data_IF_157393592759
#
_entry.id   IF_157393592759
#
_cell.length_a   1.000
_cell.length_b   1.000
_cell.length_c   1.000
_cell.angle_alpha   90.00
_cell.angle_beta   90.00
_cell.angle_gamma   90.00
#
_symmetry.space_group_name_H-M   'P 1'
#
loop_
_entity.id
_entity.type
_entity.pdbx_description
1 polymer ?
#
# COMPACT_ATOMS: atom_id res chain seq x y z
N UNK A 1 -48.44 22.95 -14.17
CA UNK A 1 -49.63 23.50 -13.54
C UNK A 1 -48.85 22.78 -12.30
N UNK A 2 -48.52 23.92 -11.04
CA UNK A 2 -47.91 23.62 -9.47
C UNK A 2 -46.18 23.52 -9.85
N UNK A 3 -45.48 24.10 -9.53
CA UNK A 3 -45.57 25.33 -8.47
C UNK A 3 -44.56 24.88 -7.38
N UNK A 4 -43.49 25.12 -6.54
CA UNK A 4 -43.15 24.94 -5.02
C UNK A 4 -41.78 25.15 -5.31
N UNK A 5 -41.36 26.19 -4.83
CA UNK A 5 -39.64 26.82 -4.52
C UNK A 5 -39.45 26.35 -3.22
N UNK A 6 -37.87 25.59 -2.57
CA UNK A 6 -38.07 26.15 -0.75
C UNK A 6 -36.14 26.43 -1.36
N UNK A 7 -35.83 27.32 -0.91
CA UNK A 7 -34.52 27.58 -0.76
C UNK A 7 -34.41 27.68 0.92
N UNK A 8 -32.76 26.69 1.42
CA UNK A 8 -32.31 27.21 2.63
C UNK A 8 -31.39 27.48 2.42
N UNK A 9 -30.36 28.60 2.47
CA UNK A 9 -29.27 28.81 2.36
C UNK A 9 -28.50 28.36 3.87
N UNK A 10 -27.18 27.73 4.04
CA UNK A 10 -26.19 28.54 5.17
C UNK A 10 -25.37 28.94 4.27
N UNK A 11 -24.69 30.25 4.79
CA UNK A 11 -23.93 31.07 4.61
C UNK A 11 -23.03 30.78 5.89
N UNK A 12 -21.80 30.42 5.83
CA UNK A 12 -20.84 30.57 6.69
C UNK A 12 -19.58 30.93 6.58
N UNK A 13 -19.63 32.26 7.22
CA UNK A 13 -18.79 32.88 7.44
C UNK A 13 -16.78 33.26 7.36
N UNK A 14 -16.77 33.90 6.12
CA UNK A 14 -15.40 34.08 6.16
C UNK A 14 -14.85 35.29 7.04
N UNK A 15 -14.38 35.42 8.32
CA UNK A 15 -13.69 36.46 9.05
C UNK A 15 -13.57 36.18 10.12
N UNK A 16 -12.10 35.32 10.14
CA UNK A 16 -11.11 35.63 10.88
C UNK A 16 -9.35 34.97 10.85
N UNK A 17 -9.08 35.81 9.64
CA UNK A 17 -7.53 35.99 9.32
C UNK A 17 -7.14 37.38 9.03
N UNK A 18 -6.85 37.61 10.08
CA UNK A 18 -5.81 39.04 10.61
C UNK A 18 -5.77 39.24 12.03
N UNK A 19 -4.93 38.90 12.40
CA UNK A 19 -4.34 39.34 14.30
C UNK A 19 -3.76 38.23 14.76
N UNK A 20 -2.14 38.24 15.37
CA UNK A 20 -1.24 39.17 14.99
C UNK A 20 0.35 38.34 14.97
N UNK A 21 1.47 38.60 14.27
CA UNK A 21 2.78 38.49 14.35
C UNK A 21 3.13 39.74 15.00
N UNK A 22 3.64 39.61 16.44
CA UNK A 22 4.63 40.14 16.77
C UNK A 22 4.92 39.08 18.63
N UNK A 23 6.30 39.03 18.69
CA UNK A 23 7.83 39.20 18.82
C UNK A 23 7.72 38.87 20.31
N UNK A 24 8.73 38.44 20.57
CA UNK A 24 9.34 38.61 21.89
C UNK A 24 8.89 37.52 22.99
N UNK A 25 9.26 36.68 23.71
CA UNK A 25 9.96 36.24 25.26
C UNK A 25 10.96 34.97 25.28
N UNK A 26 12.54 35.12 25.70
CA UNK A 26 12.96 34.66 26.11
C UNK A 26 13.00 33.73 27.35
N UNK A 27 12.48 32.98 27.96
CA UNK A 27 12.39 32.44 29.01
C UNK A 27 12.62 31.00 29.18
N UNK A 28 13.98 30.24 29.11
CA UNK A 28 13.27 29.27 29.93
C UNK A 28 13.37 29.25 31.21
N UNK A 29 12.16 28.25 31.53
CA UNK A 29 11.80 28.65 33.38
C UNK A 29 10.74 28.40 33.42
N UNK A 30 10.55 27.10 34.32
CA UNK A 30 9.61 26.24 35.32
C UNK A 30 8.38 25.36 34.81
N UNK A 31 8.34 24.56 35.09
CA UNK A 31 7.98 24.10 35.54
C UNK A 31 7.05 24.29 36.54
N UNK A 32 5.25 24.54 36.57
CA UNK A 32 4.13 24.57 37.05
C UNK A 32 2.87 25.05 36.42
N UNK A 33 2.02 23.39 36.01
CA UNK A 33 0.43 23.38 36.05
C UNK A 33 0.25 22.46 36.46
N UNK A 34 -0.04 22.19 37.73
CA UNK A 34 -0.48 20.86 38.05
C UNK A 34 -2.25 21.50 38.12
N UNK A 35 -3.28 21.47 37.97
CA UNK A 35 -4.58 21.05 38.26
C UNK A 35 -5.58 21.86 37.11
N UNK A 36 -6.08 20.82 36.53
CA UNK A 36 -7.36 20.30 36.38
C UNK A 36 -7.60 19.52 35.05
N UNK A 37 -7.43 18.03 35.44
CA UNK A 37 -8.20 16.75 34.84
C UNK A 37 -7.73 16.54 33.44
N UNK A 38 -6.77 17.20 33.39
CA UNK A 38 -6.01 16.82 31.61
C UNK A 38 -4.43 15.34 31.70
N UNK A 39 -4.80 14.71 30.97
CA UNK A 39 -3.66 13.77 30.94
C UNK A 39 -2.06 14.20 31.61
N UNK A 40 -1.62 13.32 32.52
CA UNK A 40 -0.10 13.71 32.70
C UNK A 40 0.55 14.07 31.69
N UNK A 41 1.03 15.42 31.79
CA UNK A 41 2.15 15.86 31.07
C UNK A 41 3.92 15.15 30.54
N UNK A 42 3.82 14.34 29.81
CA UNK A 42 4.84 13.17 29.77
C UNK A 42 6.10 13.73 29.42
N UNK A 43 7.15 13.07 30.21
CA UNK A 43 8.14 13.52 30.71
C UNK A 43 9.17 13.28 29.71
N UNK A 44 9.55 13.97 28.41
CA UNK A 44 10.35 13.16 27.13
C UNK A 44 11.52 13.79 28.11
N UNK A 45 12.57 12.82 27.91
CA UNK A 45 14.11 13.09 28.19
C UNK A 45 15.11 13.39 26.64
N UNK A 46 15.30 14.67 26.58
CA UNK A 46 16.10 14.45 25.50
C UNK A 46 17.56 14.59 25.58
N UNK A 47 18.48 14.25 24.46
CA UNK A 47 19.80 13.84 24.34
C UNK A 47 20.05 14.23 22.41
N UNK A 48 20.58 15.73 22.46
CA UNK A 48 21.14 15.64 21.24
C UNK A 48 23.02 16.24 21.50
N UNK A 49 22.95 15.01 20.42
CA UNK A 49 24.41 15.41 20.07
C UNK A 49 24.82 16.25 18.71
N UNK A 50 25.83 17.28 18.71
CA UNK A 50 25.44 18.22 18.14
C UNK A 50 24.34 19.35 17.61
N UNK A 51 23.63 19.61 18.69
CA UNK A 51 22.32 20.76 18.82
C UNK A 51 21.69 21.24 19.56
N UNK A 52 20.92 22.29 19.97
CA UNK A 52 20.73 22.88 21.19
C UNK A 52 19.28 22.12 21.18
N UNK A 53 18.76 21.55 22.50
CA UNK A 53 17.63 21.33 23.03
C UNK A 53 17.65 20.04 24.12
N UNK A 54 16.77 20.81 25.33
CA UNK A 54 16.18 20.37 26.51
C UNK A 54 15.17 20.14 26.18
N UNK A 55 13.93 20.70 25.17
CA UNK A 55 12.54 20.51 24.87
C UNK A 55 12.00 19.56 24.74
N UNK A 56 10.63 19.28 24.91
CA UNK A 56 9.99 18.16 23.90
C UNK A 56 9.87 17.58 22.64
N UNK A 57 11.11 18.67 21.99
CA UNK A 57 11.26 18.36 20.55
C UNK A 57 13.02 18.41 20.42
N UNK A 58 13.24 17.72 20.99
CA UNK A 58 14.89 17.41 20.35
C UNK A 58 15.15 17.59 19.00
N UNK A 59 15.83 18.81 18.69
CA UNK A 59 16.30 18.97 17.38
C UNK A 59 17.43 18.72 17.29
N UNK A 60 18.34 18.57 16.25
CA UNK A 60 20.08 18.48 15.75
C UNK A 60 19.91 19.19 14.98
N UNK A 61 21.15 19.67 14.47
CA UNK A 61 21.63 20.32 13.60
C UNK A 61 22.65 20.10 12.71
N UNK A 62 23.23 20.52 11.73
CA UNK A 62 24.45 19.70 10.53
C UNK A 62 24.65 18.21 10.26
N UNK A 63 25.45 18.13 11.46
CA UNK A 63 25.89 16.52 11.94
C UNK A 63 24.92 15.75 12.82
N UNK A 64 23.84 15.67 12.61
CA UNK A 64 22.85 15.44 13.76
C UNK A 64 22.53 13.98 14.39
N UNK A 65 22.30 13.63 15.62
CA UNK A 65 22.04 12.71 16.41
C UNK A 65 20.99 13.30 17.23
N UNK A 66 19.48 13.03 16.55
CA UNK A 66 18.65 13.06 18.03
C UNK A 66 17.71 12.00 18.84
N UNK A 67 17.94 12.06 20.00
CA UNK A 67 17.58 10.78 20.59
C UNK A 67 16.45 11.33 21.73
N UNK A 68 14.99 11.45 21.40
CA UNK A 68 14.09 11.72 22.12
C UNK A 68 13.06 10.14 23.14
N UNK A 69 12.95 10.35 24.54
CA UNK A 69 12.37 8.96 25.03
C UNK A 69 11.37 9.69 25.98
N UNK A 70 9.97 9.48 25.65
CA UNK A 70 9.02 9.73 26.19
C UNK A 70 7.56 9.65 26.03
N UNK A 71 6.60 9.42 25.96
CA UNK A 71 5.01 9.46 25.63
C UNK A 71 5.07 10.87 24.64
N UNK A 72 5.04 10.32 23.42
CA UNK A 72 5.11 12.29 22.84
C UNK A 72 6.50 12.40 22.06
N UNK A 73 7.27 11.99 22.88
CA UNK A 73 8.50 12.30 22.15
C UNK A 73 8.39 12.15 21.15
N UNK A 74 9.22 13.95 20.45
CA UNK A 74 9.90 14.31 19.34
C UNK A 74 11.04 14.16 18.71
N UNK A 75 11.88 13.44 17.73
CA UNK A 75 13.21 13.56 17.78
C UNK A 75 13.36 14.18 16.56
N UNK A 76 14.60 14.92 15.72
CA UNK A 76 13.78 15.87 14.93
C UNK A 76 15.64 16.04 14.65
N UNK A 77 16.30 15.59 13.10
CA UNK A 77 17.95 15.44 13.17
C UNK A 77 17.90 15.75 11.58
N UNK A 78 18.12 17.39 11.44
CA UNK A 78 18.06 17.98 10.21
C UNK A 78 19.20 18.19 9.43
N UNK A 79 20.28 17.34 9.20
CA UNK A 79 21.80 17.32 9.30
C UNK A 79 21.91 16.42 8.12
N UNK A 80 23.34 17.17 7.58
CA UNK A 80 24.05 15.91 6.59
C UNK A 80 23.89 14.48 6.57
N UNK A 81 23.89 14.15 8.07
CA UNK A 81 24.01 12.40 8.58
C UNK A 81 22.71 12.45 9.52
N UNK A 82 21.97 12.80 9.14
CA UNK A 82 20.13 12.65 9.96
C UNK A 82 20.19 11.75 10.98
N UNK A 83 19.89 11.17 11.92
CA UNK A 83 19.67 10.78 12.66
C UNK A 83 18.74 10.77 13.68
N UNK A 84 17.43 10.07 13.95
CA UNK A 84 16.25 10.36 14.66
C UNK A 84 16.05 9.26 15.62
N UNK A 85 15.81 9.78 16.85
CA UNK A 85 15.28 8.11 17.45
C UNK A 85 14.48 8.98 18.61
N UNK A 86 13.34 8.61 18.64
CA UNK A 86 12.56 8.34 19.40
C UNK A 86 11.66 7.11 20.07
N UNK A 87 11.66 7.56 21.46
CA UNK A 87 10.88 6.34 22.32
C UNK A 87 9.80 6.46 23.24
N UNK A 88 9.08 5.70 23.08
CA UNK A 88 7.57 6.23 23.85
C UNK A 88 5.79 5.75 22.91
N UNK A 89 5.19 5.86 23.29
CA UNK A 89 3.87 5.48 23.03
C UNK A 89 3.63 7.56 22.06
N UNK A 90 3.50 7.13 21.18
CA UNK A 90 2.94 8.33 20.19
C UNK A 90 3.94 8.69 19.93
N UNK A 91 5.71 8.20 19.81
CA UNK A 91 6.93 8.83 19.71
C UNK A 91 7.52 9.40 18.09
N UNK A 92 8.03 10.19 17.92
CA UNK A 92 7.60 10.73 16.34
C UNK A 92 9.23 11.00 16.02
N UNK A 93 9.76 10.04 15.11
CA UNK A 93 11.30 10.53 14.73
C UNK A 93 10.94 10.88 13.32
N UNK A 94 11.65 11.89 13.14
CA UNK A 94 12.02 13.08 12.02
C UNK A 94 13.06 13.44 11.43
N UNK A 95 13.22 13.39 9.65
CA UNK A 95 14.10 14.09 9.64
C UNK A 95 13.70 14.66 8.14
N UNK A 96 13.83 16.34 8.62
CA UNK A 96 13.75 17.14 7.50
C UNK A 96 14.64 17.82 7.17
N UNK A 97 14.43 18.00 6.01
CA UNK A 97 16.34 19.05 5.49
C UNK A 97 16.67 18.60 3.81
N UNK A 98 18.01 18.43 3.84
CA UNK A 98 18.66 17.60 2.68
C UNK A 98 19.88 16.99 3.22
N UNK A 99 20.09 15.97 3.25
CA UNK A 99 20.86 14.43 3.95
C UNK A 99 21.33 13.81 2.97
N UNK A 100 22.64 13.44 2.84
CA UNK A 100 23.25 12.81 2.50
C UNK A 100 22.62 10.74 2.77
N UNK A 101 22.55 10.82 4.09
CA UNK A 101 21.69 9.99 5.17
C UNK A 101 21.34 10.41 6.13
N UNK A 102 19.97 9.45 6.09
CA UNK A 102 18.67 10.06 7.06
C UNK A 102 18.49 8.73 7.42
N UNK A 103 18.31 8.74 8.84
CA UNK A 103 17.72 7.49 9.63
C UNK A 103 16.31 7.74 10.66
N UNK A 104 15.46 7.62 10.48
CA UNK A 104 14.42 7.65 11.77
C UNK A 104 14.26 6.45 12.09
N UNK A 105 13.97 6.15 14.12
CA UNK A 105 13.36 5.31 14.48
C UNK A 105 12.45 5.86 15.51
N UNK A 106 11.57 5.30 15.35
CA UNK A 106 10.36 5.28 16.51
C UNK A 106 9.92 4.18 16.79
N UNK A 107 9.63 3.92 18.45
CA UNK A 107 9.27 2.72 19.43
C UNK A 107 8.25 2.91 19.90
N UNK A 108 6.93 2.61 20.66
CA UNK A 108 6.02 2.58 20.98
C UNK A 108 4.61 2.29 20.48
N UNK A 109 3.47 2.71 21.22
CA UNK A 109 2.24 3.08 20.00
C UNK A 109 1.81 3.82 19.42
N UNK A 110 1.61 3.90 18.36
CA UNK A 110 1.62 4.62 17.72
C UNK A 110 2.69 5.76 17.05
N UNK A 111 3.85 5.19 17.15
CA UNK A 111 5.12 5.47 16.62
C UNK A 111 5.37 5.72 15.41
N UNK A 112 5.85 6.77 14.91
CA UNK A 112 5.77 7.57 13.51
C UNK A 112 7.27 8.28 13.31
N UNK A 113 7.57 6.90 12.26
CA UNK A 113 9.32 7.14 11.46
C UNK A 113 9.44 8.12 10.43
N UNK A 114 9.76 9.12 10.20
CA UNK A 114 9.53 10.00 8.64
C UNK A 114 11.01 10.65 8.48
N UNK A 115 11.36 10.24 7.14
CA UNK A 115 12.30 10.27 6.09
C UNK A 115 11.91 11.51 5.44
N UNK A 116 11.50 12.79 5.54
CA UNK A 116 10.67 13.37 4.52
C UNK A 116 12.14 14.28 3.67
N UNK A 117 12.97 13.79 3.54
CA UNK A 117 13.93 14.15 3.13
C UNK A 117 14.59 13.62 1.84
N UNK A 118 14.90 14.31 0.64
CA UNK A 118 15.70 14.16 -0.85
C UNK A 118 16.74 13.41 -0.14
N UNK A 119 17.26 12.23 0.64
CA UNK A 119 18.40 11.88 1.14
C UNK A 119 19.01 10.98 0.19
N UNK A 120 20.46 10.55 -0.20
CA UNK A 120 20.76 9.89 -0.53
C UNK A 120 20.16 8.58 -0.59
N UNK A 121 20.48 8.24 0.83
CA UNK A 121 19.92 7.29 1.46
C UNK A 121 19.30 7.67 2.87
N UNK A 122 17.75 6.57 2.86
CA UNK A 122 16.55 6.95 3.43
C UNK A 122 16.36 5.88 4.30
N UNK A 123 16.56 5.30 5.39
CA UNK A 123 15.89 4.86 6.27
C UNK A 123 14.85 5.37 7.65
N UNK A 124 13.68 4.49 7.65
CA UNK A 124 12.65 4.90 8.72
C UNK A 124 12.23 3.57 9.31
N UNK A 125 12.22 3.08 10.87
CA UNK A 125 11.59 2.16 11.00
C UNK A 125 11.07 2.45 12.13
N UNK A 126 9.87 2.07 12.31
CA UNK A 126 8.30 1.75 13.43
C UNK A 126 8.28 0.77 13.99
N UNK A 127 8.30 0.57 15.26
CA UNK A 127 7.72 -0.68 16.18
C UNK A 127 6.85 -0.36 17.24
N UNK A 128 5.44 -0.86 16.96
CA UNK A 128 4.63 -0.85 17.83
C UNK A 128 2.80 -1.12 17.27
N UNK A 129 2.01 -0.67 17.99
CA UNK A 129 0.58 -0.80 17.84
C UNK A 129 0.26 0.74 16.73
N UNK A 130 0.14 1.17 15.62
CA UNK A 130 -0.35 1.54 15.05
C UNK A 130 1.22 2.66 14.30
N UNK A 131 1.84 1.71 14.15
CA UNK A 131 3.37 2.11 13.84
C UNK A 131 3.30 2.68 12.14
N UNK A 132 3.97 3.83 11.90
CA UNK A 132 4.46 4.29 10.71
C UNK A 132 5.26 4.85 10.32
N UNK A 133 6.06 3.91 9.16
CA UNK A 133 7.41 4.35 9.00
C UNK A 133 7.07 4.59 7.49
N UNK A 134 8.11 6.03 7.01
CA UNK A 134 7.43 6.36 5.56
C UNK A 134 9.06 7.03 5.37
N UNK A 135 9.52 6.70 4.32
CA UNK A 135 10.54 7.61 3.44
C UNK A 135 10.68 8.39 2.17
N UNK A 136 11.48 9.24 1.59
CA UNK A 136 11.69 9.69 0.60
C UNK A 136 13.08 9.97 0.22
N UNK A 137 13.93 9.41 0.52
CA UNK A 137 15.50 9.17 0.13
C UNK A 137 15.17 8.75 -1.32
N UNK A 138 16.34 8.96 -2.19
CA UNK A 138 16.58 8.19 -3.62
C UNK A 138 16.35 6.59 -3.03
N UNK A 139 17.58 5.82 -2.17
CA UNK A 139 17.18 4.30 -1.73
C UNK A 139 16.63 4.31 -0.75
N UNK A 140 15.70 4.26 -0.72
CA UNK A 140 14.65 4.58 0.45
C UNK A 140 14.53 2.95 1.87
N UNK A 141 14.48 3.08 2.25
CA UNK A 141 14.21 1.97 3.09
C UNK A 141 13.46 2.07 4.34
N UNK A 142 12.07 1.50 4.26
CA UNK A 142 11.08 1.66 5.35
C UNK A 142 10.61 0.09 6.30
N UNK A 143 10.35 -0.01 7.62
CA UNK A 143 10.74 -0.96 8.10
C UNK A 143 8.84 -0.40 9.21
N UNK A 144 7.60 -1.06 9.49
CA UNK A 144 7.06 -1.30 10.50
C UNK A 144 6.84 -2.22 10.97
N UNK A 145 6.95 -2.42 12.56
CA UNK A 145 6.50 -3.92 12.58
C UNK A 145 5.48 -3.83 13.93
N UNK A 146 4.16 -4.61 14.26
CA UNK A 146 3.32 -4.34 15.10
C UNK A 146 2.10 -4.33 14.90
N UNK A 147 1.05 -3.94 15.46
CA UNK A 147 -0.47 -4.45 14.57
C UNK A 147 -0.82 -3.43 14.38
N UNK A 148 -1.82 -3.25 12.77
CA UNK A 148 -2.28 -1.89 12.47
C UNK A 148 -0.89 -0.91 11.68
N UNK A 149 0.05 -1.75 10.98
CA UNK A 149 0.89 -1.14 10.67
C UNK A 149 1.20 -0.58 9.31
N UNK A 150 2.04 0.48 9.00
CA UNK A 150 1.78 1.07 7.41
C UNK A 150 3.33 1.33 7.35
N UNK A 151 4.07 0.92 6.21
CA UNK A 151 5.43 0.95 5.70
C UNK A 151 5.54 1.70 4.62
N UNK A 152 6.04 2.65 4.15
CA UNK A 152 6.12 2.99 2.87
C UNK A 152 7.51 3.97 2.43
N UNK A 153 7.86 3.52 1.20
CA UNK A 153 8.86 4.18 0.80
C UNK A 153 8.50 4.65 -0.58
N UNK A 154 9.32 5.74 -0.84
CA UNK A 154 8.79 5.92 -2.50
C UNK A 154 8.87 8.15 -2.37
N UNK A 155 9.39 8.31 -3.86
CA UNK A 155 10.08 9.89 -3.68
C UNK A 155 9.03 10.46 -3.21
N UNK A 156 9.09 11.24 -2.95
CA UNK A 156 8.24 12.39 -2.42
C UNK A 156 6.92 12.64 -2.95
N UNK A 157 5.95 12.34 -2.50
CA UNK A 157 3.95 12.64 -3.29
C UNK A 157 4.36 13.56 -3.90
N UNK A 158 4.87 14.72 -3.11
CA UNK A 158 4.59 16.33 -3.60
C UNK A 158 5.56 16.62 -5.12
N UNK A 159 6.97 16.02 -5.07
CA UNK A 159 7.74 16.61 -6.18
C UNK A 159 8.11 15.64 -7.04
N UNK A 160 7.51 14.53 -6.96
CA UNK A 160 7.88 13.16 -8.05
C UNK A 160 8.85 13.16 -8.42
N UNK A 161 9.50 13.35 -7.71
CA UNK A 161 11.35 13.03 -7.85
C UNK A 161 11.76 11.43 -7.94
N UNK A 162 12.61 10.99 -8.74
CA UNK A 162 12.94 9.84 -8.96
C UNK A 162 13.82 9.12 -8.03
N UNK A 163 12.73 7.98 -7.03
CA UNK A 163 13.69 7.30 -6.18
C UNK A 163 13.63 6.30 -7.10
N UNK A 164 14.86 5.82 -6.35
CA UNK A 164 15.78 4.31 -7.10
C UNK A 164 16.06 3.83 -5.81
N UNK A 165 15.32 2.20 -5.99
CA UNK A 165 15.83 1.35 -4.88
C UNK A 165 15.14 1.35 -3.41
N UNK A 166 14.04 1.07 -3.43
CA UNK A 166 13.37 1.21 -2.58
C UNK A 166 12.61 -0.38 -1.88
N UNK A 167 12.83 -0.14 -0.49
CA UNK A 167 12.44 -1.74 0.10
C UNK A 167 11.48 -1.39 1.32
N UNK A 168 10.08 -1.54 1.20
CA UNK A 168 9.52 -0.95 2.34
C UNK A 168 8.89 -2.67 2.54
N UNK A 169 8.99 -2.78 3.89
CA UNK A 169 8.70 -4.02 4.68
C UNK A 169 7.48 -3.81 5.50
N UNK A 170 6.67 -4.62 5.79
CA UNK A 170 6.07 -4.79 6.93
C UNK A 170 6.11 -6.13 7.92
N UNK A 171 5.63 -6.15 8.95
CA UNK A 171 5.85 -7.30 9.67
C UNK A 171 4.63 -7.00 10.83
N UNK A 172 3.47 -7.57 10.36
CA UNK A 172 1.59 -7.44 10.99
C UNK A 172 1.57 -8.22 11.79
N UNK A 173 0.96 -8.41 13.16
CA UNK A 173 0.07 -9.46 13.69
C UNK A 173 -1.21 -9.77 13.90
N UNK A 174 -1.63 -8.66 13.51
CA UNK A 174 -3.27 -8.15 14.20
C UNK A 174 -4.39 -8.35 12.53
N UNK A 175 -5.62 -8.73 13.05
CA UNK A 175 -6.32 -8.47 11.92
C UNK A 175 -7.04 -6.81 11.89
N UNK A 176 -6.29 -6.34 12.02
CA UNK A 176 -6.38 -4.86 12.06
C UNK A 176 -6.59 -3.96 10.54
N UNK A 177 -7.40 -2.89 10.42
CA UNK A 177 -7.41 -2.56 8.80
C UNK A 177 -6.99 -2.30 7.96
N UNK A 178 -5.01 -2.26 8.41
CA UNK A 178 -4.33 -1.42 7.86
C UNK A 178 -2.86 -1.48 8.25
N UNK A 179 -1.92 -3.10 7.83
CA UNK A 179 -1.22 -3.66 8.08
C UNK A 179 -0.39 -3.45 6.83
N UNK A 180 0.14 -2.31 5.93
CA UNK A 180 0.59 -2.66 4.45
C UNK A 180 2.26 -2.19 4.17
N UNK A 181 2.45 -2.32 3.49
CA UNK A 181 3.76 -2.19 2.98
C UNK A 181 3.86 -1.47 1.11
N UNK A 182 4.40 -0.69 1.01
CA UNK A 182 4.71 -0.08 -0.15
C UNK A 182 5.62 0.85 -0.87
N UNK A 183 5.75 0.54 -2.19
CA UNK A 183 7.41 0.70 -2.32
C UNK A 183 7.13 1.24 -4.29
N UNK A 184 7.51 2.85 -4.49
CA UNK A 184 6.96 3.13 -5.30
C UNK A 184 8.60 4.14 -6.02
N UNK A 185 8.98 3.81 -7.32
CA UNK A 185 9.92 4.59 -7.94
C UNK A 185 10.37 3.66 -8.66
N UNK A 186 12.28 3.22 -8.78
CA UNK A 186 12.69 2.49 -9.59
C UNK A 186 13.30 1.65 -8.94
N UNK A 187 13.03 0.37 -9.21
CA UNK A 187 13.50 -0.67 -8.06
C UNK A 187 13.00 -0.82 -7.04
N UNK A 188 11.51 -1.39 -6.68
CA UNK A 188 10.89 -1.48 -5.78
C UNK A 188 10.86 -2.86 -4.89
N UNK A 189 10.76 -2.98 -3.81
CA UNK A 189 10.74 -4.14 -3.24
C UNK A 189 9.85 -4.20 -1.78
N UNK A 190 8.64 -4.73 -2.31
CA UNK A 190 7.68 -4.49 -1.35
C UNK A 190 7.25 -5.90 -0.25
N UNK A 191 7.35 -6.10 0.80
CA UNK A 191 7.37 -7.58 1.41
C UNK A 191 6.23 -6.96 2.75
N UNK A 192 4.93 -8.00 3.03
CA UNK A 192 4.57 -8.22 4.47
C UNK A 192 5.24 -9.99 4.52
N UNK A 193 5.02 -9.82 6.36
CA UNK A 193 5.41 -10.79 6.79
C UNK A 193 4.23 -10.79 8.07
N UNK A 194 3.43 -11.97 7.91
CA UNK A 194 2.54 -12.54 8.87
C UNK A 194 1.42 -11.80 9.09
N UNK A 195 1.44 -10.73 8.48
CA UNK A 195 0.00 -9.71 8.10
C UNK A 195 -1.39 -10.01 7.72
N UNK A 196 -2.07 -10.50 8.85
CA UNK A 196 -3.22 -10.99 8.17
C UNK A 196 -4.32 -9.78 7.77
N UNK A 197 -5.21 -10.02 6.43
CA UNK A 197 -6.28 -9.01 6.14
C UNK A 197 -7.46 -9.15 6.74
N UNK A 198 -7.93 -7.46 6.69
CA UNK A 198 -9.06 -7.98 7.42
C UNK A 198 -10.34 -8.07 5.55
N UNK A 199 -11.65 -8.32 5.88
CA UNK A 199 -11.87 -8.83 4.60
C UNK A 199 -12.60 -8.04 3.37
N UNK A 200 -11.89 -6.35 4.02
CA UNK A 200 -12.14 -5.09 3.42
C UNK A 200 -11.36 -5.53 1.96
N UNK A 201 -11.67 -4.43 1.01
CA UNK A 201 -10.69 -4.18 -0.16
C UNK A 201 -9.47 -3.26 0.23
N UNK A 202 -9.10 -2.43 1.18
CA UNK A 202 -8.25 -1.80 1.89
C UNK A 202 -7.23 -2.60 2.68
N UNK A 203 -7.67 -3.88 3.26
CA UNK A 203 -6.57 -5.21 4.45
C UNK A 203 -5.40 -5.10 3.55
N UNK A 204 -4.47 -6.15 4.39
CA UNK A 204 -3.22 -6.47 3.92
C UNK A 204 -2.39 -5.61 2.85
N UNK A 205 -2.34 -4.72 2.64
CA UNK A 205 -1.84 -4.47 0.88
C UNK A 205 0.03 -4.47 0.86
N UNK A 206 0.16 -5.35 -0.05
CA UNK A 206 1.79 -5.18 -0.54
C UNK A 206 1.83 -4.37 -1.42
N UNK A 207 2.05 -3.46 -1.88
CA UNK A 207 2.22 -2.82 -3.57
C UNK A 207 3.98 -2.39 -3.59
N UNK A 208 4.14 -2.85 -4.85
CA UNK A 208 5.24 -2.23 -5.26
C UNK A 208 4.97 -1.69 -6.84
N UNK A 209 5.00 -0.55 -7.41
CA UNK A 209 4.67 0.23 -8.57
C UNK A 209 6.33 1.27 -8.71
N UNK A 210 5.97 1.15 -10.39
CA UNK A 210 7.59 1.67 -10.71
C UNK A 210 8.07 0.70 -11.89
N UNK A 211 9.36 1.01 -12.16
CA UNK A 211 9.90 0.23 -13.17
C UNK A 211 10.36 -1.48 -13.18
N UNK A 212 10.80 -1.53 -11.89
CA UNK A 212 11.27 -2.91 -11.69
C UNK A 212 10.63 -3.01 -10.21
N UNK A 213 9.68 -3.99 -9.73
CA UNK A 213 8.57 -4.24 -8.74
C UNK A 213 8.86 -5.58 -8.12
N UNK A 214 8.98 -5.70 -6.97
CA UNK A 214 8.74 -6.82 -6.34
C UNK A 214 7.73 -7.03 -5.14
N UNK A 215 7.15 -7.24 -5.14
CA UNK A 215 5.50 -7.56 -3.87
C UNK A 215 5.51 -8.76 -3.36
N UNK A 216 5.93 -9.37 -2.19
CA UNK A 216 5.35 -10.57 -1.44
C UNK A 216 4.82 -10.60 -0.34
N UNK A 217 3.84 -11.33 0.05
CA UNK A 217 3.16 -11.27 1.06
C UNK A 217 3.18 -13.33 2.01
N UNK A 218 4.40 -13.15 3.08
CA UNK A 218 3.97 -14.38 3.14
C UNK A 218 3.49 -14.64 4.94
N UNK A 219 3.17 -15.86 4.67
CA UNK A 219 2.86 -15.98 6.36
C UNK A 219 0.99 -15.51 6.41
N UNK A 220 0.62 -14.79 5.96
CA UNK A 220 -0.51 -13.50 6.10
C UNK A 220 -1.48 -14.04 5.47
N UNK A 221 -2.44 -14.51 5.81
CA UNK A 221 -3.80 -14.96 5.21
C UNK A 221 -4.99 -13.75 4.61
N UNK A 222 -5.76 -14.12 3.48
CA UNK A 222 -6.20 -12.99 3.06
C UNK A 222 -5.51 -11.56 2.62
N UNK A 223 -4.25 -11.69 1.98
CA UNK A 223 -3.61 -10.67 1.80
C UNK A 223 -3.25 -10.10 0.39
N UNK A 224 -3.17 -8.96 0.08
CA UNK A 224 -3.06 -8.49 -1.18
C UNK A 224 -1.65 -8.30 -1.66
N UNK A 225 -1.07 -9.19 -2.64
CA UNK A 225 0.18 -8.95 -3.45
C UNK A 225 0.64 -8.36 -4.67
N UNK A 226 0.44 -6.94 -4.93
CA UNK A 226 0.75 -5.89 -6.32
C UNK A 226 1.86 -5.79 -6.87
N UNK A 227 2.30 -5.99 -7.69
CA UNK A 227 3.08 -5.80 -8.40
C UNK A 227 3.23 -4.73 -10.05
N UNK A 228 3.68 -3.35 -10.02
CA UNK A 228 3.73 -3.08 -11.09
C UNK A 228 2.44 -1.95 -11.07
N UNK A 229 1.65 -1.82 -9.73
CA UNK A 229 0.63 -1.47 -9.53
C UNK A 229 0.71 -0.02 -8.87
N UNK A 230 0.65 1.10 -9.34
CA UNK A 230 0.55 2.50 -8.82
C UNK A 230 -0.82 3.02 -8.62
N UNK A 231 -1.28 3.82 -7.37
CA UNK A 231 -2.71 3.79 -6.59
C UNK A 231 -4.07 4.44 -7.21
N UNK A 232 -4.84 3.85 -6.65
CA UNK A 232 -6.61 4.40 -6.55
C UNK A 232 -6.54 5.06 -8.14
N UNK A 233 -6.63 4.67 -8.90
CA UNK A 233 -7.27 5.13 -10.44
C UNK A 233 -6.58 6.54 -10.64
N UNK A 234 -7.19 6.38 -12.22
CA UNK A 234 -7.23 5.49 -13.28
C UNK A 234 -6.03 4.39 -13.59
N UNK A 235 -5.77 2.95 -13.41
CA UNK A 235 -4.70 2.61 -13.75
C UNK A 235 -3.92 2.47 -14.51
N UNK A 236 -2.77 3.29 -14.13
CA UNK A 236 -1.31 3.25 -14.89
C UNK A 236 -0.28 1.89 -14.57
N UNK A 237 -0.41 1.64 -15.76
CA UNK A 237 0.77 0.02 -15.76
C UNK A 237 1.89 0.98 -15.75
N UNK A 238 2.36 0.40 -14.57
CA UNK A 238 4.22 1.16 -14.10
C UNK A 238 5.00 0.01 -13.91
N UNK A 239 5.44 -0.60 -14.79
CA UNK A 239 6.80 -1.14 -14.93
C UNK A 239 6.75 -2.26 -16.21
N UNK A 240 8.04 -1.99 -16.01
CA UNK A 240 9.07 -3.46 -17.35
C UNK A 240 9.10 -4.48 -16.49
N UNK A 241 9.77 -4.83 -15.32
CA UNK A 241 9.36 -6.14 -14.69
C UNK A 241 8.66 -5.93 -13.25
N UNK A 242 7.48 -7.11 -13.15
CA UNK A 242 6.83 -6.83 -11.94
C UNK A 242 6.58 -8.54 -11.30
N UNK A 243 7.03 -8.67 -10.38
CA UNK A 243 7.35 -9.97 -9.74
C UNK A 243 6.12 -10.02 -8.40
N UNK A 244 5.09 -10.74 -8.37
CA UNK A 244 4.23 -10.10 -6.69
C UNK A 244 4.31 -12.24 -6.81
N UNK A 245 4.38 -12.28 -5.44
CA UNK A 245 4.23 -13.31 -4.96
C UNK A 245 3.55 -13.55 -3.43
N UNK A 246 2.85 -14.80 -3.40
CA UNK A 246 2.70 -14.67 -2.09
C UNK A 246 3.05 -16.77 -1.71
N UNK A 247 3.51 -16.25 -0.50
CA UNK A 247 3.56 -17.87 0.15
C UNK A 247 3.28 -18.29 1.12
N UNK A 248 3.00 -19.54 2.11
CA UNK A 248 2.53 -19.95 3.13
C UNK A 248 1.28 -19.48 3.33
N UNK A 249 0.07 -18.97 2.91
CA UNK A 249 -0.94 -18.05 3.17
C UNK A 249 -2.26 -18.34 2.65
N UNK A 250 -3.42 -18.24 3.44
CA UNK A 250 -4.68 -18.53 2.55
C UNK A 250 -5.68 -17.80 1.83
N UNK A 251 -6.23 -17.84 0.80
CA UNK A 251 -7.18 -16.53 0.52
C UNK A 251 -6.50 -15.27 -0.07
N UNK A 252 -4.92 -15.31 -0.06
CA UNK A 252 -4.59 -14.09 -0.73
C UNK A 252 -4.71 -14.15 -2.30
N UNK A 253 -4.19 -12.76 -2.47
CA UNK A 253 -4.59 -12.32 -4.20
C UNK A 253 -2.97 -11.60 -4.37
N UNK A 254 -3.12 -12.27 -5.40
CA UNK A 254 -1.35 -12.13 -6.24
C UNK A 254 -2.18 -11.06 -7.44
N UNK A 255 -1.36 -10.26 -7.66
CA UNK A 255 -1.30 -9.52 -9.11
C UNK A 255 0.03 -9.00 -9.35
N UNK A 256 0.20 -9.23 -10.83
CA UNK A 256 1.40 -8.41 -11.25
C UNK A 256 1.09 -8.69 -12.83
N UNK A 257 1.35 -6.75 -13.21
CA UNK A 257 0.96 -6.02 -14.55
C UNK A 257 1.93 -6.05 -14.88
N UNK A 258 2.32 -5.97 -16.14
CA UNK A 258 3.45 -5.18 -17.19
C UNK A 258 4.08 -6.64 -17.90
N UNK A 259 4.56 -5.55 -19.36
CA UNK A 259 5.07 -6.22 -20.10
C UNK A 259 5.98 -7.88 -19.83
N UNK A 260 6.98 -7.59 -19.01
CA UNK A 260 7.42 -9.14 -17.91
C UNK A 260 6.68 -8.98 -16.48
N UNK A 261 5.50 -9.80 -16.14
CA UNK A 261 5.05 -9.97 -15.48
C UNK A 261 4.94 -11.17 -14.66
N UNK A 262 5.44 -11.43 -13.39
CA UNK A 262 5.50 -12.82 -12.98
C UNK A 262 4.62 -12.66 -11.63
N UNK A 263 3.65 -13.45 -11.33
CA UNK A 263 2.34 -13.79 -10.27
C UNK A 263 2.52 -14.90 -9.93
N UNK A 264 2.76 -15.25 -8.42
CA UNK A 264 2.38 -16.80 -7.70
C UNK A 264 2.24 -16.71 -6.63
N UNK A 265 1.37 -18.04 -6.24
CA UNK A 265 1.32 -18.24 -5.03
C UNK A 265 2.37 -20.01 -4.77
N UNK A 266 2.71 -20.03 -3.47
CA UNK A 266 3.12 -21.25 -3.07
C UNK A 266 2.80 -21.49 -2.09
N UNK A 267 2.46 -22.66 -1.57
CA UNK A 267 1.67 -23.94 -0.67
C UNK A 267 0.88 -22.94 -0.02
N UNK A 268 0.25 -22.76 -0.69
CA UNK A 268 -1.52 -21.90 -0.77
C UNK A 268 -2.76 -22.34 -1.10
N UNK A 269 -3.96 -22.75 -0.39
CA UNK A 269 -4.96 -22.85 -0.27
C UNK A 269 -6.38 -21.46 -0.97
N UNK A 270 -6.82 -21.87 -2.02
CA UNK A 270 -7.70 -20.69 -2.23
C UNK A 270 -7.07 -18.98 -2.50
N UNK A 271 -5.65 -18.89 -2.99
CA UNK A 271 -5.24 -18.17 -3.80
C UNK A 271 -5.41 -17.85 -5.55
N UNK A 272 -6.01 -16.30 -4.87
CA UNK A 272 -6.50 -15.64 -6.65
C UNK A 272 -5.03 -15.22 -7.43
N UNK A 273 -4.49 -15.85 -8.14
CA UNK A 273 -3.47 -15.08 -9.04
C UNK A 273 -3.68 -14.61 -10.40
N UNK A 274 -3.54 -13.04 -11.18
CA UNK A 274 -3.90 -12.60 -11.97
C UNK A 274 -2.77 -11.92 -12.73
N UNK A 275 -2.63 -12.37 -13.80
CA UNK A 275 -0.64 -11.80 -14.21
C UNK A 275 -1.92 -10.88 -15.70
N UNK A 276 -1.32 -9.43 -15.88
CA UNK A 276 -1.85 -8.79 -16.97
C UNK A 276 -0.47 -8.60 -18.07
N UNK A 277 -0.44 -8.85 -18.54
CA UNK A 277 1.08 -8.41 -19.91
C UNK A 277 1.93 -9.87 -20.31
N UNK A 278 2.56 -10.47 -21.06
CA UNK A 278 3.28 -11.41 -20.98
C UNK A 278 3.90 -11.81 -19.83
N UNK A 279 4.37 -13.19 -19.63
CA UNK A 279 5.01 -13.78 -18.28
C UNK A 279 3.85 -15.43 -17.84
N UNK A 280 4.56 -15.49 -16.44
CA UNK A 280 4.49 -16.47 -15.77
C UNK A 280 3.32 -16.09 -14.61
N UNK A 281 2.18 -17.18 -14.60
CA UNK A 281 1.48 -17.53 -13.62
C UNK A 281 1.71 -18.61 -12.82
N UNK A 282 2.20 -18.81 -11.60
CA UNK A 282 2.44 -19.98 -10.96
C UNK A 282 1.50 -20.06 -10.15
N UNK A 283 -0.25 -20.81 -10.18
CA UNK A 283 -0.91 -21.28 -8.94
C UNK A 283 -1.10 -22.31 -8.68
N UNK A 284 -0.62 -22.60 -7.24
CA UNK A 284 -0.93 -23.79 -6.52
C UNK A 284 -0.02 -24.55 -6.66
N UNK A 285 1.64 -24.40 -6.64
CA UNK A 285 2.58 -25.09 -6.17
C UNK A 285 2.37 -25.67 -4.58
N UNK A 286 1.53 -26.68 -3.96
CA UNK A 286 1.40 -27.45 -3.27
C UNK A 286 2.20 -28.55 -3.02
N UNK A 287 3.44 -28.47 -1.96
CA UNK A 287 3.88 -29.92 -2.38
C UNK A 287 3.48 -30.35 -1.02
N UNK A 288 2.40 -31.14 -1.02
CA UNK A 288 1.47 -31.71 0.74
C UNK A 288 0.19 -32.13 0.04
N UNK A 289 -0.19 -32.48 -1.16
CA UNK A 289 -1.38 -33.73 -1.00
C UNK A 289 -2.90 -32.87 -1.42
N UNK A 290 -2.38 -31.41 -0.99
CA UNK A 290 -3.65 -30.34 -1.59
C UNK A 290 -4.28 -30.32 -2.97
N UNK A 291 -4.10 -31.09 -4.18
CA UNK A 291 -4.56 -31.12 -5.82
C UNK A 291 -4.71 -29.59 -5.92
N UNK A 292 -3.59 -28.85 -6.84
CA UNK A 292 -3.86 -27.53 -7.99
C UNK A 292 -5.43 -27.70 -8.60
N UNK A 293 -6.54 -26.86 -7.95
CA UNK A 293 -7.49 -27.23 -8.89
C UNK A 293 -7.14 -26.15 -9.98
N UNK A 294 -7.17 -27.02 -11.46
CA UNK A 294 -6.32 -27.01 -12.49
C UNK A 294 -7.79 -25.36 -12.61
N UNK A 295 -7.45 -24.77 -13.78
CA UNK A 295 -8.08 -23.67 -14.74
C UNK A 295 -8.77 -23.67 -14.90
N UNK A 296 -10.29 -23.51 -15.05
CA UNK A 296 -12.00 -23.56 -15.12
C UNK A 296 -11.72 -24.25 -16.47
N UNK A 297 -12.20 -24.81 -17.24
CA UNK A 297 -12.07 -25.32 -18.39
C UNK A 297 -12.99 -24.66 -19.08
N UNK A 298 -12.16 -23.60 -20.06
CA UNK A 298 -12.81 -22.74 -20.93
C UNK A 298 -14.69 -23.40 -21.50
N UNK A 299 -15.22 -22.77 -21.01
CA UNK A 299 -16.46 -23.17 -20.83
C UNK A 299 -17.05 -23.29 -22.78
N UNK A 300 -17.24 -24.97 -22.62
CA UNK A 300 -16.99 -25.73 -23.88
C UNK A 300 -18.60 -24.51 -24.43
N UNK A 301 -18.28 -24.59 -25.69
CA UNK A 301 -19.69 -23.10 -26.19
C UNK A 301 -21.23 -24.39 -26.20
N UNK A 302 -21.99 -24.20 -25.70
CA UNK A 302 -23.21 -25.04 -25.79
C UNK A 302 -23.57 -25.15 -27.07
N UNK A 303 -23.55 -26.40 -27.34
CA UNK A 303 -23.45 -27.24 -28.52
C UNK A 303 -24.26 -26.93 -30.26
N UNK A 304 -23.93 -26.84 -31.08
CA UNK A 304 -24.43 -26.47 -32.56
C UNK A 304 -24.79 -28.17 -32.44
N UNK A 305 -26.61 -27.56 -31.87
CA UNK A 305 -27.67 -28.37 -32.56
C UNK A 305 -27.55 -29.21 -33.41
N UNK A 306 -27.56 -30.54 -33.46
CA UNK A 306 -27.42 -31.55 -34.76
C UNK A 306 -29.16 -31.16 -35.60
N UNK A 307 -29.17 -30.21 -36.30
CA UNK A 307 -30.17 -29.90 -37.11
C UNK A 307 -31.07 -31.31 -37.79
N UNK A 308 -32.48 -31.85 -37.38
CA UNK A 308 -32.94 -33.30 -37.76
C UNK A 308 -32.82 -33.45 -39.08
N UNK A 309 -31.96 -34.25 -39.36
CA UNK A 309 -31.96 -35.16 -40.95
C UNK A 309 -33.77 -35.26 -41.34
N UNK A 310 -34.29 -34.64 -42.38
CA UNK A 310 -35.81 -34.69 -42.83
C UNK A 310 -35.82 -35.90 -43.37
N UNK A 311 -36.62 -36.14 -42.62
CA UNK A 311 -37.35 -37.85 -42.86
C UNK A 311 -37.86 -37.85 -44.97
N UNK A 312 -37.11 -38.82 -46.10
CA UNK A 312 -37.92 -38.28 -47.18
C UNK A 312 -39.37 -39.57 -47.10
N UNK A 313 -40.70 -38.25 -47.15
CA UNK A 313 -41.88 -39.15 -47.25
C UNK A 313 -42.18 -39.50 -48.89
N UNK A 314 -42.27 -40.41 -49.34
CA UNK A 314 -42.04 -40.55 -50.65
C UNK A 314 -43.84 -40.13 -51.46
N UNK A 315 -43.89 -39.11 -52.15
CA UNK A 315 -44.47 -38.37 -53.21
C UNK A 315 -45.10 -39.78 -53.99
N UNK A 316 -45.92 -40.88 -53.95
CA UNK A 316 -46.53 -41.12 -55.51
C UNK A 316 -46.74 -40.36 -56.30
N UNK A 317 -46.90 -40.16 -57.66
CA UNK A 317 -47.45 -40.16 -58.62
C UNK A 317 -48.23 -40.78 -58.91
N UNK A 318 -49.66 -40.40 -59.04
CA UNK A 318 -50.74 -40.98 -59.97
C UNK A 318 -50.72 -40.88 -61.05
N UNK A 319 -51.37 -41.74 -62.12
CA UNK A 319 -51.15 -41.86 -63.46
C UNK A 319 -52.44 -41.42 -63.75
N UNK A 320 -52.79 -40.32 -64.24
CA UNK A 320 -53.94 -39.75 -65.21
C UNK A 320 -53.69 -39.98 -66.57
N UNK A 321 -54.04 -40.70 -67.42
CA UNK A 321 -54.29 -41.13 -68.98
C UNK A 321 -54.96 -40.24 -69.44
N UNK A 322 -55.16 -39.73 -70.70
CA UNK A 322 -56.15 -39.83 -71.62
C UNK A 322 -56.23 -38.64 -72.01
N UNK A 323 -55.96 -38.29 -73.36
CA UNK A 323 -56.63 -38.42 -74.57
C UNK A 323 -55.81 -38.10 -76.26
N UNK A 324 -56.43 -38.76 -77.06
CA UNK A 324 -56.34 -38.62 -78.43
C UNK A 324 -57.60 -37.92 -78.93
N UNK A 325 -56.66 -36.86 -80.07
CA UNK A 325 -57.65 -36.70 -81.27
C UNK A 325 -57.24 -35.19 -82.10
N UNK A 326 -56.49 -34.85 -83.03
CA UNK A 326 -57.51 -35.56 -84.59
C UNK A 326 -57.86 -34.22 -84.87
N UNK A 327 -57.39 -33.81 -86.14
CA UNK A 327 -58.04 -32.83 -87.09
C UNK A 327 -57.33 -31.54 -87.68
N UNK A 328 -57.14 -31.92 -88.88
CA UNK A 328 -56.75 -31.22 -90.08
C UNK A 328 -54.78 -29.91 -90.00
#
# INVERSE_FOLDING_TARGET
MFGGTIMVGQIADSSRLLSGIALATLTAGALTAAGLGGATTASASCASFFGIGNSTECSSNLTSIAIAIGTNAQAHADGLFGAALAVGNQANATNEGSSLFGGALAQGDGAAAFNRTSSLLASSIALGNRAVASSGGAIGMTWAAGSNTYSYTGGDISTGGPAFGNIAIVIGDSNAYQAGAAAQGIGNVAVSLFSPSSAHDFGSNVVAGGVVNFAANLFGPNSKAYAGYEGFAPLQQSGTFNTAFSSFSAGSTVKAIGPLSTAGSLFQTGATVTKHGPGFNINGVSVGGAAATGQPAAAAAPGAANAPRPTATGHRKPHAATKRRAGQ
#
